data_IF_291843825036
#
_entry.id   IF_291843825036
#
_cell.length_a   1.000
_cell.length_b   1.000
_cell.length_c   1.000
_cell.angle_alpha   90.00
_cell.angle_beta   90.00
_cell.angle_gamma   90.00
#
_symmetry.space_group_name_H-M   'P 1'
#
loop_
_entity.id
_entity.type
_entity.pdbx_description
1 polymer ?
#
# COMPACT_ATOMS: atom_id res chain seq x y z
N UNK A 1 51.73 37.86 11.24
CA UNK A 1 51.68 36.27 10.30
C UNK A 1 51.54 35.24 11.32
N UNK A 2 49.86 34.58 11.03
CA UNK A 2 49.29 35.04 10.07
C UNK A 2 47.58 34.20 10.54
N UNK A 3 46.72 34.69 10.26
CA UNK A 3 45.17 34.57 10.78
C UNK A 3 44.47 33.66 9.68
N UNK A 4 43.94 32.50 10.22
CA UNK A 4 43.08 31.43 9.99
C UNK A 4 41.81 31.89 9.85
N UNK A 5 41.66 32.41 8.01
CA UNK A 5 40.16 32.36 7.86
C UNK A 5 39.09 31.75 8.14
N UNK A 6 38.24 31.56 8.70
CA UNK A 6 37.23 30.53 8.70
C UNK A 6 36.63 30.85 7.38
N UNK A 7 36.02 30.25 6.52
CA UNK A 7 35.08 30.17 5.14
C UNK A 7 33.61 29.66 5.51
N UNK A 8 32.70 30.68 5.40
CA UNK A 8 31.35 30.26 5.85
C UNK A 8 30.75 29.12 5.04
N UNK A 9 30.33 28.01 5.85
CA UNK A 9 29.57 27.05 5.76
C UNK A 9 28.27 27.31 4.18
N UNK A 10 28.08 27.23 3.30
CA UNK A 10 27.36 27.73 2.29
C UNK A 10 26.32 26.12 2.75
N UNK A 11 25.43 27.13 3.17
CA UNK A 11 24.10 25.88 2.56
C UNK A 11 23.32 25.45 1.48
N UNK A 12 23.89 24.00 1.01
CA UNK A 12 22.88 24.16 -0.44
C UNK A 12 21.69 24.35 -0.26
N UNK A 13 21.15 25.60 -1.12
CA UNK A 13 19.56 25.32 -1.28
C UNK A 13 19.00 24.11 -1.64
N UNK A 14 17.24 23.97 -1.51
CA UNK A 14 16.73 22.85 -1.85
C UNK A 14 16.56 22.78 -3.78
N UNK A 15 17.31 21.69 -4.17
CA UNK A 15 17.56 21.74 -5.59
C UNK A 15 16.08 20.64 -5.97
N UNK A 16 15.46 21.71 -7.14
CA UNK A 16 14.60 21.02 -7.70
C UNK A 16 13.55 19.98 -7.57
N UNK A 17 12.20 20.27 -7.98
CA UNK A 17 11.06 19.73 -7.56
C UNK A 17 11.25 18.38 -8.28
N UNK A 18 11.27 17.15 -8.16
CA UNK A 18 10.94 15.98 -8.61
C UNK A 18 10.24 16.00 -9.47
N UNK A 19 10.19 15.79 -11.15
CA UNK A 19 9.47 15.78 -11.57
C UNK A 19 8.44 14.57 -11.66
N UNK A 20 7.17 14.72 -11.26
CA UNK A 20 6.39 13.51 -11.14
C UNK A 20 6.53 12.99 -12.52
N UNK A 21 6.46 11.55 -11.93
CA UNK A 21 6.67 10.43 -13.31
C UNK A 21 5.32 10.43 -14.13
N UNK A 22 5.54 10.80 -15.50
CA UNK A 22 4.25 10.03 -16.30
C UNK A 22 3.40 8.58 -15.29
N UNK A 23 2.39 8.61 -15.61
CA UNK A 23 1.28 7.65 -14.67
C UNK A 23 1.66 6.59 -15.55
N UNK A 24 2.06 5.41 -14.99
CA UNK A 24 2.45 4.20 -15.57
C UNK A 24 1.47 3.26 -16.03
N UNK A 25 1.35 3.17 -17.42
CA UNK A 25 -0.41 3.37 -17.46
C UNK A 25 0.29 1.21 -18.68
N UNK A 26 -1.01 0.38 -17.71
CA UNK A 26 -1.15 -1.24 -18.14
C UNK A 26 -2.48 -1.65 -18.14
N UNK A 27 -2.67 -2.79 -18.64
CA UNK A 27 -3.99 -3.69 -18.50
C UNK A 27 -4.02 -3.92 -16.81
N UNK A 28 -4.90 -4.41 -16.65
CA UNK A 28 -4.97 -5.09 -15.13
C UNK A 28 -4.54 -6.47 -15.02
N UNK A 29 -4.43 -6.74 -16.11
CA UNK A 29 -3.65 -8.28 -16.79
C UNK A 29 -1.81 -8.60 -16.62
N UNK A 30 -1.75 -7.17 -16.91
CA UNK A 30 -0.16 -6.92 -17.13
C UNK A 30 0.08 -6.05 -15.46
N UNK A 31 -0.77 -5.50 -14.91
CA UNK A 31 -0.79 -4.84 -13.39
C UNK A 31 -0.37 -6.30 -12.41
N UNK A 32 -1.00 -7.39 -12.54
CA UNK A 32 -0.95 -8.33 -11.94
C UNK A 32 0.42 -9.18 -12.39
N UNK A 33 0.58 -9.37 -13.53
CA UNK A 33 2.01 -10.55 -13.75
C UNK A 33 3.44 -8.75 -14.07
N UNK A 34 3.03 -7.82 -13.35
CA UNK A 34 4.17 -7.08 -13.19
C UNK A 34 5.20 -6.76 -11.97
N UNK A 35 6.26 -7.52 -11.96
CA UNK A 35 7.26 -7.28 -10.72
C UNK A 35 7.78 -6.39 -10.52
N UNK A 36 7.07 -4.87 -9.05
CA UNK A 36 8.05 -3.82 -8.93
C UNK A 36 9.05 -4.20 -7.54
N UNK A 37 10.08 -3.18 -7.46
CA UNK A 37 10.94 -3.08 -6.39
C UNK A 37 10.01 -1.91 -5.65
N UNK A 38 9.59 -2.36 -4.56
CA UNK A 38 9.49 -1.38 -3.35
C UNK A 38 8.43 -0.99 -3.42
N UNK A 39 7.20 -0.21 -2.62
CA UNK A 39 6.17 0.56 -2.42
C UNK A 39 4.81 -0.21 -2.36
N UNK A 40 4.19 0.31 -2.29
CA UNK A 40 2.42 -0.37 -2.91
C UNK A 40 2.39 -0.05 -3.96
N UNK A 41 1.34 -0.40 -4.55
CA UNK A 41 1.24 0.14 -6.00
C UNK A 41 -0.70 -0.44 -6.24
N UNK A 42 -1.40 0.72 -6.59
CA UNK A 42 -2.77 0.36 -6.74
C UNK A 42 -2.59 0.59 -7.96
N UNK A 43 -3.46 0.06 -8.65
CA UNK A 43 -4.43 0.07 -10.47
C UNK A 43 -5.62 1.07 -10.12
N UNK A 44 -6.00 1.52 -10.92
CA UNK A 44 -6.99 2.80 -11.28
C UNK A 44 -7.18 3.11 -12.62
N UNK A 45 -8.22 2.21 -13.40
CA UNK A 45 -8.52 2.75 -14.70
C UNK A 45 -7.13 2.26 -15.11
N UNK A 46 -6.57 1.31 -15.53
CA UNK A 46 -5.63 1.69 -16.39
C UNK A 46 -4.39 2.25 -15.71
N UNK A 47 -4.32 2.81 -14.93
CA UNK A 47 -3.17 3.98 -14.20
C UNK A 47 -2.36 3.22 -13.26
N UNK A 48 -1.31 2.66 -13.02
CA UNK A 48 -0.89 2.45 -11.96
C UNK A 48 0.04 3.40 -10.83
N UNK A 49 -0.55 3.27 -9.83
CA UNK A 49 -0.18 4.51 -8.38
C UNK A 49 0.82 3.87 -7.84
N UNK A 50 1.89 4.47 -7.73
CA UNK A 50 2.79 4.20 -6.86
C UNK A 50 2.85 4.75 -5.36
N UNK A 51 3.29 4.06 -4.35
CA UNK A 51 2.84 4.33 -2.81
C UNK A 51 4.28 4.10 -2.51
N UNK A 52 5.56 5.24 -1.94
CA UNK A 52 6.58 4.99 -1.59
C UNK A 52 6.39 4.66 -0.42
N UNK A 53 7.59 3.29 0.06
CA UNK A 53 7.18 2.43 1.40
C UNK A 53 6.66 3.25 2.88
N UNK A 54 5.76 2.35 3.12
CA UNK A 54 5.15 2.47 4.33
C UNK A 54 6.41 3.21 5.42
N UNK A 55 6.23 3.94 6.16
CA UNK A 55 7.32 4.44 7.40
C UNK A 55 7.20 3.07 8.25
N UNK A 56 8.49 2.75 9.13
CA UNK A 56 8.82 1.85 10.52
C UNK A 56 7.94 1.71 11.05
N UNK A 57 7.01 2.54 11.47
CA UNK A 57 5.89 2.55 12.51
C UNK A 57 4.88 2.34 11.80
N UNK A 58 4.26 2.68 10.34
CA UNK A 58 3.17 2.23 10.00
C UNK A 58 3.38 0.18 9.99
N UNK A 59 4.79 0.47 9.42
CA UNK A 59 4.89 -1.13 9.09
C UNK A 59 4.88 -2.10 10.97
N UNK A 60 5.40 -1.76 11.67
CA UNK A 60 5.26 -2.62 13.03
C UNK A 60 3.83 -2.32 13.52
N UNK A 61 2.70 -1.62 13.28
CA UNK A 61 1.68 -1.54 13.95
C UNK A 61 0.68 -2.59 12.95
N UNK A 62 0.74 -2.33 11.54
CA UNK A 62 0.69 -3.81 10.39
C UNK A 62 0.91 -5.13 11.08
N UNK A 63 2.24 -5.17 11.24
CA UNK A 63 2.94 -6.37 11.72
C UNK A 63 2.34 -6.92 13.07
N UNK A 64 1.58 -5.90 13.68
CA UNK A 64 1.51 -6.32 15.12
C UNK A 64 -0.44 -6.49 15.11
N UNK A 65 -0.89 -6.16 14.17
CA UNK A 65 -2.49 -6.46 13.74
C UNK A 65 -2.51 -7.44 13.21
N UNK A 66 -1.52 -7.96 12.40
CA UNK A 66 -1.61 -9.46 11.16
C UNK A 66 -1.29 -10.44 12.32
N UNK A 67 -0.47 -10.25 13.59
CA UNK A 67 -0.37 -11.25 14.46
C UNK A 67 -1.30 -11.71 15.15
N UNK A 68 -1.89 -10.63 15.58
CA UNK A 68 -3.27 -10.64 16.84
C UNK A 68 -4.26 -11.23 16.18
N UNK A 69 -4.39 -10.80 14.82
CA UNK A 69 -5.97 -11.02 14.01
C UNK A 69 -6.01 -12.65 13.33
N UNK A 70 -4.60 -12.88 12.86
CA UNK A 70 -4.08 -14.20 12.03
C UNK A 70 -4.06 -15.30 13.37
N UNK A 71 -3.90 -14.70 14.29
CA UNK A 71 -3.10 -15.89 15.53
C UNK A 71 -4.99 -16.39 15.70
N UNK A 72 -5.56 -15.14 16.14
CA UNK A 72 -7.52 -15.89 16.53
C UNK A 72 -8.01 -16.38 15.55
N UNK A 73 -7.72 -15.98 14.08
CA UNK A 73 -8.21 -16.57 13.15
C UNK A 73 -8.29 -17.99 13.30
N UNK A 74 -6.55 -18.18 13.02
CA UNK A 74 -5.54 -19.45 12.99
C UNK A 74 -6.76 -20.55 13.92
N UNK A 75 -6.61 -20.06 15.43
CA UNK A 75 -7.01 -20.71 16.24
C UNK A 75 -8.68 -20.72 16.26
N UNK A 76 -9.53 -20.19 15.47
CA UNK A 76 -10.76 -20.15 15.34
C UNK A 76 -11.33 -21.40 14.00
N UNK A 77 -10.12 -21.19 13.34
CA UNK A 77 -10.69 -21.67 12.09
C UNK A 77 -11.73 -20.91 11.12
N UNK A 78 -11.61 -19.56 11.37
CA UNK A 78 -12.59 -18.07 10.91
C UNK A 78 -12.07 -18.10 9.44
N UNK A 79 -10.89 -18.40 8.95
CA UNK A 79 -10.76 -17.85 7.58
C UNK A 79 -9.66 -17.52 7.37
N UNK A 80 -9.05 -16.43 6.82
CA UNK A 80 -7.68 -15.97 6.48
C UNK A 80 -7.41 -14.22 6.51
N UNK A 81 -6.76 -13.93 6.56
CA UNK A 81 -5.92 -12.79 6.91
C UNK A 81 -4.54 -12.47 6.51
N UNK A 82 -5.02 -11.90 5.66
CA UNK A 82 -3.52 -10.87 4.45
C UNK A 82 -3.08 -9.84 4.78
N UNK A 83 -1.93 -9.59 4.10
CA UNK A 83 -1.51 -8.35 4.75
C UNK A 83 -0.74 -7.59 2.96
N UNK A 84 -0.87 -6.60 2.46
CA UNK A 84 -0.27 -5.73 1.63
C UNK A 84 1.28 -6.32 1.49
N UNK A 85 1.86 -6.67 0.09
CA UNK A 85 1.43 -6.30 -1.06
C UNK A 85 0.27 -7.61 -1.56
N UNK A 86 -1.04 -7.49 -1.89
CA UNK A 86 -2.40 -8.13 -2.31
C UNK A 86 -3.31 -7.25 -2.46
N UNK A 87 -3.27 -7.68 -4.03
CA UNK A 87 -4.55 -6.96 -4.61
C UNK A 87 -5.77 -7.97 -4.39
N UNK A 88 -6.63 -6.25 -4.10
CA UNK A 88 -7.87 -6.95 -3.99
C UNK A 88 -8.98 -5.93 -4.93
N UNK A 89 -9.72 -6.65 -5.85
CA UNK A 89 -10.85 -6.00 -6.42
C UNK A 89 -12.23 -6.35 -5.69
N UNK A 90 -12.92 -5.21 -5.22
CA UNK A 90 -13.95 -5.09 -4.54
C UNK A 90 -15.42 -5.25 -5.43
N UNK A 91 -15.35 -4.52 -6.90
CA UNK A 91 -16.28 -4.81 -7.16
C UNK A 91 -15.97 -5.36 -8.69
N UNK A 92 -16.40 -6.15 -9.24
CA UNK A 92 -16.16 -7.13 -10.98
C UNK A 92 -16.11 -5.79 -11.83
N UNK A 93 -15.28 -5.97 -12.24
CA UNK A 93 -14.58 -4.92 -13.47
C UNK A 93 -14.47 -3.35 -12.83
N UNK A 94 -14.14 -3.14 -11.86
CA UNK A 94 -13.95 -1.87 -11.01
C UNK A 94 -12.32 -1.65 -10.40
N UNK A 95 -12.27 -1.08 -9.87
CA UNK A 95 -10.32 -0.67 -9.18
C UNK A 95 -10.02 -1.89 -8.50
N UNK A 96 -8.40 -2.24 -8.54
CA UNK A 96 -7.41 -3.27 -7.65
C UNK A 96 -7.33 -1.97 -6.76
N UNK A 97 -7.39 -2.85 -5.39
CA UNK A 97 -6.49 -1.72 -4.33
C UNK A 97 -5.60 -2.84 -3.52
N UNK A 98 -4.82 -2.58 -3.23
CA UNK A 98 -3.81 -3.07 -1.93
C UNK A 98 -3.85 -2.89 -0.26
N UNK A 99 -5.04 -2.70 0.41
CA UNK A 99 -5.28 -2.52 1.47
C UNK A 99 -4.00 -3.25 2.41
N UNK A 100 -4.02 -2.38 3.23
CA UNK A 100 -2.68 -3.14 4.55
C UNK A 100 -2.80 -4.33 4.96
N UNK A 101 -4.36 -4.59 4.98
CA UNK A 101 -4.58 -6.36 5.77
C UNK A 101 -6.20 -6.06 4.98
N UNK A 102 -6.29 -7.22 4.99
CA UNK A 102 -7.58 -7.70 4.97
C UNK A 102 -7.90 -8.99 5.41
N UNK A 103 -9.22 -9.16 6.03
CA UNK A 103 -10.14 -10.94 6.49
C UNK A 103 -10.80 -10.72 5.47
N UNK A 104 -10.28 -12.74 5.41
CA UNK A 104 -11.73 -13.19 4.39
C UNK A 104 -12.65 -14.67 5.15
N UNK A 105 -13.73 -14.75 5.52
CA UNK A 105 -13.89 -15.37 6.14
C UNK A 105 -13.92 -16.73 5.36
N UNK A 106 -13.87 -17.98 5.89
CA UNK A 106 -14.13 -19.48 5.71
C UNK A 106 -14.92 -19.74 4.56
N UNK A 107 -16.36 -19.38 4.66
CA UNK A 107 -17.74 -19.51 3.75
C UNK A 107 -17.33 -18.41 2.55
N UNK A 108 -16.29 -17.61 2.59
CA UNK A 108 -16.21 -16.54 1.29
C UNK A 108 -14.89 -17.27 0.49
N UNK A 109 -13.89 -18.00 0.84
CA UNK A 109 -12.53 -17.91 0.44
C UNK A 109 -12.40 -18.67 -0.65
N UNK A 110 -13.48 -18.51 -1.86
CA UNK A 110 -14.05 -19.30 -2.86
C UNK A 110 -13.43 -17.80 -3.93
N UNK A 111 -13.82 -16.58 -3.21
CA UNK A 111 -13.42 -15.27 -4.12
C UNK A 111 -11.79 -15.25 -3.68
N UNK A 112 -10.82 -16.15 -3.23
CA UNK A 112 -9.39 -15.56 -3.76
C UNK A 112 -8.85 -16.54 -4.19
N UNK A 113 -8.23 -16.01 -5.28
CA UNK A 113 -7.44 -16.60 -6.24
C UNK A 113 -5.60 -16.77 -6.00
N UNK A 114 -4.83 -16.85 -6.77
CA UNK A 114 -3.76 -17.02 -6.64
C UNK A 114 -2.86 -16.23 -6.78
N UNK A 115 -3.47 -14.56 -7.19
CA UNK A 115 -2.62 -13.55 -7.47
C UNK A 115 -3.66 -12.26 -6.78
N UNK A 116 -5.17 -12.70 -6.55
CA UNK A 116 -5.70 -11.66 -6.25
C UNK A 116 -6.72 -12.25 -5.47
N UNK A 117 -7.70 -11.27 -4.53
CA UNK A 117 -8.80 -11.54 -4.02
C UNK A 117 -9.95 -10.30 -5.03
N UNK A 118 -10.96 -11.52 -5.25
CA UNK A 118 -11.77 -11.06 -6.48
C UNK A 118 -13.06 -10.82 -5.99
N UNK A 119 -13.61 -9.81 -5.56
CA UNK A 119 -14.82 -9.51 -4.19
C UNK A 119 -14.40 -9.10 -3.22
N UNK A 120 -15.52 -7.98 -2.48
CA UNK A 120 -14.83 -7.83 -1.05
C UNK A 120 -14.49 -8.92 -0.02
N UNK A 121 -13.71 -8.33 0.46
CA UNK A 121 -13.13 -8.97 1.91
C UNK A 121 -14.33 -8.72 3.01
N UNK A 122 -14.20 -9.37 3.92
CA UNK A 122 -15.12 -9.00 4.82
C UNK A 122 -14.97 -7.87 6.26
N UNK A 123 -13.45 -7.62 6.43
CA UNK A 123 -13.15 -6.97 6.88
C UNK A 123 -12.11 -5.99 5.73
N UNK A 124 -11.71 -4.77 6.02
CA UNK A 124 -10.03 -4.27 5.41
C UNK A 124 -9.44 -3.24 6.54
N UNK A 125 -8.26 -3.13 6.85
CA UNK A 125 -7.86 -2.61 7.56
C UNK A 125 -6.79 -1.95 7.08
N UNK A 126 -6.86 -0.22 7.05
CA UNK A 126 -5.86 0.47 6.71
C UNK A 126 -4.97 1.36 7.91
N UNK A 127 -3.75 1.18 7.80
CA UNK A 127 -3.34 2.17 8.87
C UNK A 127 -3.04 4.01 8.40
N UNK A 128 -3.37 4.38 8.87
CA UNK A 128 -3.53 6.00 8.68
C UNK A 128 -1.89 6.44 8.97
N UNK A 129 -1.11 7.06 8.12
CA UNK A 129 -0.09 7.67 8.89
C UNK A 129 0.12 9.00 8.81
N UNK A 130 0.55 10.07 9.47
CA UNK A 130 0.37 11.67 9.22
C UNK A 130 0.93 12.15 8.25
N UNK A 131 1.27 11.39 7.21
CA UNK A 131 1.19 11.79 6.02
C UNK A 131 0.09 11.06 5.37
N UNK A 132 -0.46 10.79 5.21
CA UNK A 132 -1.59 10.40 4.57
C UNK A 132 -2.87 10.94 4.89
N UNK A 133 -2.94 11.67 5.75
CA UNK A 133 -3.87 12.50 6.57
C UNK A 133 -4.15 13.94 5.58
N UNK A 134 -3.36 14.26 4.84
CA UNK A 134 -3.63 15.20 3.34
C UNK A 134 -4.06 14.47 1.81
N UNK A 135 -4.33 13.01 2.08
CA UNK A 135 -4.83 12.49 0.47
C UNK A 135 -5.54 11.61 1.03
N UNK A 136 -5.94 11.45 1.78
CA UNK A 136 -6.74 10.23 2.15
C UNK A 136 -8.38 10.65 2.74
N UNK A 137 -9.01 11.74 2.77
CA UNK A 137 -10.42 12.17 3.38
C UNK A 137 -11.25 12.21 2.48
N UNK A 138 -11.20 12.36 0.89
CA UNK A 138 -11.92 12.53 -0.07
C UNK A 138 -12.18 11.31 -1.24
N UNK A 139 -11.36 10.97 -1.41
CA UNK A 139 -11.23 9.17 -3.00
C UNK A 139 -10.90 7.83 -2.62
N UNK A 140 -10.68 7.50 -1.30
CA UNK A 140 -10.60 6.45 -0.94
C UNK A 140 -11.96 5.19 -0.65
N UNK A 141 -13.04 5.46 -0.32
CA UNK A 141 -14.42 4.88 -0.08
C UNK A 141 -15.68 5.46 -1.06
N UNK A 142 -15.06 6.06 -2.19
CA UNK A 142 -16.73 6.38 -3.04
C UNK A 142 -16.20 5.35 -4.31
#
# INVERSE_FOLDING_TARGET
MTAAATEPITTPAPTASAAQPSPLRMSYEAYLAWEHEGGLAEWVDGEVILHMSASIVHQRVVDFLNRVLGLFVSITGAGVVLSAPAAMRAIPGGNAREPDLFFLATEHLTRLTESALEGPADLVVEVISDDSVMRDRDTKFH
#
